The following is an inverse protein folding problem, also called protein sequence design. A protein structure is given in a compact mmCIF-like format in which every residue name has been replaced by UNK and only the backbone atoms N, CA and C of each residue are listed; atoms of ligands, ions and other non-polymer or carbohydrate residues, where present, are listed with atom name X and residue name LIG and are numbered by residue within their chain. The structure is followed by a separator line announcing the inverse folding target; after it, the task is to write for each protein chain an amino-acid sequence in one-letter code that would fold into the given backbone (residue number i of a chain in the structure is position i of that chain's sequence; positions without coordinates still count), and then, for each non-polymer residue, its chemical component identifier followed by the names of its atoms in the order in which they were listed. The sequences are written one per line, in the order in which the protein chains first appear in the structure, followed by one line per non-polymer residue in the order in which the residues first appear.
data_IF_965875622969
#
_entry.id   IF_965875622969
#
_cell.length_a   1.000
_cell.length_b   1.000
_cell.length_c   1.000
_cell.angle_alpha   90.00
_cell.angle_beta   90.00
_cell.angle_gamma   90.00
#
_symmetry.space_group_name_H-M   'P 1'
#
loop_
_entity.id
_entity.type
_entity.pdbx_description
1 polymer ?
#
# COMPACT_ATOMS: atom_id res chain seq x y z
N UNK A 1 43.38 -47.91 41.20
CA UNK A 1 42.23 -48.39 40.28
C UNK A 1 41.39 -47.22 40.00
N UNK A 2 41.44 -46.16 39.52
CA UNK A 2 40.97 -44.79 39.23
C UNK A 2 40.27 -44.63 38.18
N UNK A 3 38.39 -44.96 38.71
CA UNK A 3 37.84 -44.35 37.59
C UNK A 3 36.79 -42.84 37.34
N UNK A 4 37.80 -42.50 35.81
CA UNK A 4 37.59 -40.96 35.41
C UNK A 4 36.12 -41.07 34.85
N UNK A 5 35.44 -40.67 35.90
CA UNK A 5 34.08 -40.46 35.51
C UNK A 5 33.90 -39.21 34.63
N UNK A 6 33.54 -39.65 33.53
CA UNK A 6 33.89 -38.03 32.13
C UNK A 6 32.05 -38.05 32.26
N UNK A 7 31.86 -36.60 32.65
CA UNK A 7 30.85 -35.70 32.66
C UNK A 7 30.60 -35.44 31.08
N UNK A 8 29.22 -36.00 30.21
CA UNK A 8 29.03 -35.80 29.29
C UNK A 8 27.80 -34.74 29.41
N UNK A 9 28.07 -33.23 28.46
CA UNK A 9 27.05 -32.57 29.23
C UNK A 9 26.29 -32.21 28.22
N UNK A 10 24.95 -32.59 28.03
CA UNK A 10 24.25 -32.34 26.58
C UNK A 10 23.40 -31.16 27.02
N UNK A 11 24.65 -29.97 25.65
CA UNK A 11 23.78 -29.36 25.41
C UNK A 11 22.40 -28.90 24.91
N UNK A 12 21.59 -29.21 25.67
CA UNK A 12 19.72 -28.77 25.10
C UNK A 12 19.61 -27.22 24.17
N UNK A 13 19.60 -27.82 22.86
CA UNK A 13 19.61 -26.54 21.97
C UNK A 13 18.10 -26.47 21.93
N UNK A 14 17.10 -25.62 22.92
CA UNK A 14 16.13 -24.98 22.46
C UNK A 14 15.80 -23.99 21.14
N UNK A 15 15.68 -24.84 19.93
CA UNK A 15 15.09 -24.20 18.99
C UNK A 15 13.87 -22.89 18.91
N UNK A 16 14.24 -21.93 19.30
CA UNK A 16 12.96 -20.87 19.28
C UNK A 16 13.01 -21.05 17.99
N UNK A 17 11.39 -21.28 16.73
CA UNK A 17 10.90 -21.48 16.08
C UNK A 17 10.22 -19.90 16.09
N UNK A 18 11.00 -18.45 15.94
CA UNK A 18 9.60 -17.58 15.77
C UNK A 18 9.01 -18.15 14.68
N UNK A 19 7.88 -18.06 14.69
CA UNK A 19 6.75 -18.33 14.29
C UNK A 19 6.44 -17.07 13.05
N UNK A 20 6.90 -16.46 11.96
CA UNK A 20 6.65 -15.84 11.23
C UNK A 20 5.10 -15.66 10.69
N UNK A 21 4.09 -15.04 11.79
CA UNK A 21 2.88 -15.03 11.23
C UNK A 21 2.67 -14.01 10.38
N UNK A 22 1.97 -14.83 9.12
CA UNK A 22 1.80 -14.17 7.99
C UNK A 22 1.08 -12.34 8.65
N UNK A 23 1.73 -11.81 7.82
CA UNK A 23 1.08 -9.81 8.06
C UNK A 23 -0.12 -9.87 7.19
N UNK A 24 -1.43 -9.46 8.06
CA UNK A 24 -2.56 -9.28 7.44
C UNK A 24 -1.96 -7.98 6.42
N UNK A 25 -3.29 -8.03 5.00
CA UNK A 25 -2.53 -7.44 3.80
C UNK A 25 -4.18 -6.81 3.06
N UNK A 26 -3.34 -5.23 3.01
CA UNK A 26 -4.72 -4.90 2.43
C UNK A 26 -4.18 -4.79 0.71
N UNK A 27 -4.80 -4.56 -0.84
CA UNK A 27 -4.82 -3.96 -2.01
C UNK A 27 -5.19 -3.30 -1.91
N UNK A 28 -5.17 -2.31 -3.23
CA UNK A 28 -5.78 -1.68 -4.43
C UNK A 28 -5.10 -2.22 -5.87
N UNK A 29 -6.06 -2.42 -6.86
CA UNK A 29 -5.47 -2.39 -8.22
C UNK A 29 -4.80 -1.46 -8.93
N UNK A 30 -3.92 -1.46 -10.04
CA UNK A 30 -3.46 -0.42 -10.93
C UNK A 30 -4.67 -0.52 -11.97
N UNK A 31 -4.77 0.94 -12.42
CA UNK A 31 -6.25 0.73 -13.69
C UNK A 31 -5.55 1.90 -14.47
N UNK A 32 -4.61 1.22 -15.50
CA UNK A 32 -4.39 2.06 -16.88
C UNK A 32 -5.56 2.10 -17.94
N UNK A 33 -4.85 2.80 -18.73
CA UNK A 33 -5.41 3.16 -20.14
C UNK A 33 -6.85 3.54 -19.59
N UNK A 34 -7.60 4.68 -18.43
CA UNK A 34 -8.69 4.97 -18.03
C UNK A 34 -9.48 5.85 -18.84
N UNK A 35 -10.36 5.59 -19.95
CA UNK A 35 -10.54 6.43 -20.61
C UNK A 35 -11.64 7.85 -19.20
N UNK A 36 -11.39 8.87 -19.78
CA UNK A 36 -11.44 10.09 -19.52
C UNK A 36 -13.23 10.16 -19.65
N UNK A 37 -14.02 10.66 -18.30
CA UNK A 37 -15.02 10.73 -17.48
C UNK A 37 -15.67 8.79 -17.46
N UNK A 38 -15.20 7.89 -17.68
CA UNK A 38 -15.70 6.65 -17.04
C UNK A 38 -15.36 6.14 -16.05
N UNK A 39 -16.46 5.66 -15.37
CA UNK A 39 -16.67 5.12 -13.90
C UNK A 39 -15.93 3.84 -13.45
N UNK A 40 -14.72 3.51 -13.33
CA UNK A 40 -13.99 2.63 -12.68
C UNK A 40 -13.79 2.07 -11.35
N UNK A 41 -13.84 0.67 -11.10
CA UNK A 41 -14.24 0.28 -9.71
C UNK A 41 -12.70 -0.41 -9.58
N UNK A 42 -12.51 0.13 -8.26
CA UNK A 42 -11.09 -0.68 -7.50
C UNK A 42 -11.47 -1.72 -6.59
N UNK A 43 -11.32 -2.71 -6.72
CA UNK A 43 -11.75 -3.92 -5.16
C UNK A 43 -11.04 -3.57 -4.52
N UNK A 44 -11.01 -3.59 -3.18
CA UNK A 44 -10.32 -3.29 -2.31
C UNK A 44 -10.23 -5.04 -1.78
N UNK A 45 -9.17 -5.69 -1.78
CA UNK A 45 -8.50 -7.30 -1.79
C UNK A 45 -8.05 -7.26 0.04
N UNK A 46 -8.27 -8.47 0.07
CA UNK A 46 -7.48 -8.73 1.98
C UNK A 46 -6.71 -9.86 1.67
N UNK A 47 -5.40 -10.24 2.74
CA UNK A 47 -4.63 -11.31 2.91
C UNK A 47 -4.74 -11.97 4.05
N UNK A 48 -4.32 -13.01 4.56
CA UNK A 48 -4.33 -13.49 5.86
C UNK A 48 -5.29 -12.74 6.83
N UNK A 49 -6.21 -12.53 6.51
CA UNK A 49 -7.34 -12.03 6.88
C UNK A 49 -8.02 -12.80 8.15
N UNK A 50 -7.53 -13.27 9.16
CA UNK A 50 -7.99 -14.38 9.99
C UNK A 50 -8.40 -14.05 11.56
N UNK A 51 -9.43 -14.12 11.79
CA UNK A 51 -10.07 -13.95 13.25
C UNK A 51 -9.96 -12.38 13.33
N UNK A 52 -10.97 -11.24 11.88
CA UNK A 52 -10.27 -9.83 12.07
C UNK A 52 -11.65 -9.76 12.90
N UNK A 53 -11.48 -8.82 14.06
CA UNK A 53 -12.48 -8.62 14.98
C UNK A 53 -13.10 -6.77 14.22
N UNK A 54 -11.96 -5.65 14.08
CA UNK A 54 -12.64 -4.56 13.03
C UNK A 54 -11.54 -3.96 12.08
N UNK A 55 -12.19 -3.55 11.15
CA UNK A 55 -11.10 -2.91 10.53
C UNK A 55 -11.75 -1.29 10.00
N UNK A 56 -10.84 -0.31 10.79
CA UNK A 56 -11.35 0.70 10.17
C UNK A 56 -9.58 1.92 9.42
N UNK A 57 -10.30 2.22 8.48
CA UNK A 57 -8.92 3.57 7.28
C UNK A 57 -9.91 4.41 6.77
N UNK A 58 -9.03 4.96 6.31
CA UNK A 58 -9.38 6.30 5.21
C UNK A 58 -8.73 5.81 3.52
N UNK A 59 -9.62 5.63 2.72
CA UNK A 59 -8.90 6.09 1.61
C UNK A 59 -8.73 7.35 0.56
N UNK A 60 -7.89 7.55 0.14
CA UNK A 60 -7.57 9.17 -0.24
C UNK A 60 -7.19 9.00 -1.64
N UNK A 61 -8.10 9.62 -2.90
CA UNK A 61 -7.52 10.15 -3.77
C UNK A 61 -7.22 11.42 -4.55
N UNK A 62 -6.63 12.30 -5.30
CA UNK A 62 -6.82 13.53 -5.97
C UNK A 62 -8.19 13.90 -6.34
N UNK A 63 -8.89 14.75 -5.82
CA UNK A 63 -10.18 14.86 -6.41
C UNK A 63 -10.11 15.90 -7.78
N UNK A 64 -9.59 16.40 -8.14
CA UNK A 64 -9.18 16.81 -9.37
C UNK A 64 -9.27 16.05 -10.23
N UNK A 65 -8.72 14.47 -10.02
CA UNK A 65 -8.44 14.17 -11.05
C UNK A 65 -9.92 12.68 -11.20
N UNK A 66 -10.05 12.72 -9.67
CA UNK A 66 -11.18 10.81 -9.46
C UNK A 66 -11.88 11.78 -8.75
N UNK A 67 -13.45 11.39 -8.72
CA UNK A 67 -15.02 11.89 -8.43
C UNK A 67 -15.27 10.80 -7.90
N UNK A 68 -15.48 10.73 -6.45
CA UNK A 68 -16.44 9.34 -5.97
C UNK A 68 -17.89 9.10 -6.30
N UNK A 69 -18.15 7.88 -6.84
CA UNK A 69 -18.72 7.85 -7.67
C UNK A 69 -20.06 6.93 -6.66
N UNK A 70 -19.72 5.80 -6.08
CA UNK A 70 -19.94 4.95 -5.03
C UNK A 70 -19.06 4.13 -4.37
N UNK A 71 -19.69 3.12 -3.51
CA UNK A 71 -19.06 1.95 -2.82
C UNK A 71 -20.42 0.79 -3.33
N UNK A 72 -19.43 -0.53 -3.61
CA UNK A 72 -20.46 -1.31 -3.72
C UNK A 72 -19.65 -3.01 -3.22
N UNK A 73 -20.68 -4.40 -3.80
CA UNK A 73 -20.05 -5.50 -3.41
C UNK A 73 -19.35 -5.63 -1.78
N UNK A 74 -20.26 -5.18 -1.29
CA UNK A 74 -19.74 -5.75 0.12
C UNK A 74 -20.02 -7.44 0.72
N UNK A 75 -18.91 -7.61 0.93
CA UNK A 75 -18.31 -9.11 1.01
C UNK A 75 -17.88 -9.68 2.22
N UNK A 76 -18.10 -8.67 3.36
CA UNK A 76 -17.68 -9.03 5.03
C UNK A 76 -19.01 -9.45 5.56
N UNK A 77 -19.25 -10.46 6.38
CA UNK A 77 -20.48 -10.07 6.89
C UNK A 77 -20.98 -9.02 7.97
N UNK A 78 -22.22 -8.12 7.79
CA UNK A 78 -22.27 -7.11 8.33
C UNK A 78 -21.46 -5.99 7.79
N UNK A 79 -21.08 -6.37 6.52
CA UNK A 79 -20.44 -4.84 5.66
C UNK A 79 -21.25 -4.20 4.93
N UNK A 80 -21.80 -3.03 4.65
CA UNK A 80 -23.02 -2.17 4.21
C UNK A 80 -22.40 -0.54 4.33
N UNK A 81 -23.17 -0.35 3.42
CA UNK A 81 -22.72 1.38 3.41
C UNK A 81 -23.17 2.15 3.76
N UNK A 82 -23.18 1.65 5.49
CA UNK A 82 -23.61 2.57 6.28
C UNK A 82 -21.58 2.58 7.57
N UNK A 83 -21.38 1.55 7.26
CA UNK A 83 -19.93 1.49 7.28
C UNK A 83 -19.02 2.70 6.55
N UNK A 84 -19.37 3.26 5.99
CA UNK A 84 -18.42 4.57 5.16
C UNK A 84 -19.04 5.42 5.42
N UNK A 85 -18.17 6.57 6.21
CA UNK A 85 -18.37 7.79 6.53
C UNK A 85 -18.57 9.05 5.16
N UNK A 86 -19.74 8.97 4.28
CA UNK A 86 -19.86 9.77 2.99
C UNK A 86 -20.17 11.07 3.60
N UNK A 87 -20.07 11.79 4.69
CA UNK A 87 -20.72 13.50 4.92
C UNK A 87 -19.38 13.92 5.04
N UNK A 88 -19.06 15.09 4.00
CA UNK A 88 -18.27 16.30 4.04
C UNK A 88 -16.87 15.88 3.45
N UNK A 89 -16.65 14.47 3.22
CA UNK A 89 -15.31 14.08 2.73
C UNK A 89 -15.04 13.67 1.19
N UNK A 90 -16.07 13.43 0.94
CA UNK A 90 -16.07 13.01 -0.72
C UNK A 90 -15.43 14.00 -1.63
N UNK A 91 -15.79 15.57 -1.57
CA UNK A 91 -15.49 15.70 -2.78
C UNK A 91 -14.05 16.62 -1.98
N UNK A 92 -13.47 16.28 -0.94
CA UNK A 92 -11.73 16.06 -0.64
C UNK A 92 -11.09 14.91 -1.19
N UNK A 93 -11.39 14.18 -1.58
CA UNK A 93 -11.31 12.88 -1.94
C UNK A 93 -10.67 12.08 -1.06
N UNK A 94 -11.63 11.91 -0.05
CA UNK A 94 -11.62 11.27 0.94
C UNK A 94 -13.04 9.99 1.67
N UNK A 95 -12.50 8.68 1.57
CA UNK A 95 -13.41 7.84 1.95
C UNK A 95 -13.05 6.99 3.54
N UNK A 96 -13.99 7.39 4.46
CA UNK A 96 -13.66 6.71 5.41
C UNK A 96 -14.35 5.20 5.43
N UNK A 97 -13.76 4.10 5.73
CA UNK A 97 -14.49 3.15 6.36
C UNK A 97 -14.03 2.47 8.18
N UNK A 98 -15.25 2.25 8.70
CA UNK A 98 -15.01 1.92 10.32
C UNK A 98 -16.29 0.27 10.23
N UNK A 99 -15.36 -0.66 9.81
CA UNK A 99 -16.80 -2.43 9.91
C UNK A 99 -16.07 -2.91 11.07
N UNK A 100 -16.91 -3.42 11.53
CA UNK A 100 -16.64 -4.46 13.27
C UNK A 100 -17.22 -5.68 12.90
N UNK A 101 -16.80 -7.07 13.37
CA UNK A 101 -17.58 -8.15 12.72
C UNK A 101 -18.65 -8.12 14.05
N UNK A 102 -19.79 -9.39 13.78
CA UNK A 102 -20.84 -9.36 14.35
C UNK A 102 -20.79 -10.03 15.38
N UNK A 103 -19.22 -10.86 15.34
CA UNK A 103 -19.30 -11.67 16.60
C UNK A 103 -17.63 -11.48 17.14
N UNK A 104 -16.94 -10.86 17.85
CA UNK A 104 -15.92 -10.50 18.06
C UNK A 104 -15.15 -11.69 19.02
N UNK A 105 -15.69 -12.68 19.68
CA UNK A 105 -15.22 -13.89 19.82
C UNK A 105 -14.57 -14.71 19.19
N UNK A 106 -15.27 -14.47 18.16
CA UNK A 106 -14.45 -15.53 16.65
C UNK A 106 -13.76 -14.43 15.54
N UNK A 107 -14.58 -13.72 15.45
CA UNK A 107 -14.02 -12.63 14.90
C UNK A 107 -14.60 -12.70 12.95
N UNK A 108 -14.17 -12.56 11.79
CA UNK A 108 -14.07 -12.88 10.73
C UNK A 108 -12.81 -13.54 10.02
N UNK A 109 -12.91 -14.32 8.99
CA UNK A 109 -12.16 -14.91 8.27
C UNK A 109 -12.13 -14.84 6.95
N UNK A 110 -11.25 -14.15 5.82
CA UNK A 110 -11.52 -14.17 4.36
C UNK A 110 -10.51 -14.85 3.75
N UNK A 111 -10.64 -15.71 2.43
CA UNK A 111 -9.58 -16.30 1.72
C UNK A 111 -8.68 -15.16 1.41
N UNK A 112 -7.03 -15.29 0.94
CA UNK A 112 -6.32 -15.04 0.73
C UNK A 112 -6.94 -14.15 -0.86
N UNK A 113 -6.81 -12.73 -0.93
CA UNK A 113 -7.42 -12.28 -2.11
C UNK A 113 -9.21 -12.19 -2.33
N UNK A 114 -9.56 -12.37 -1.35
CA UNK A 114 -11.01 -11.95 -1.07
C UNK A 114 -11.07 -10.36 -1.29
N UNK A 115 -12.16 -10.06 -2.39
CA UNK A 115 -12.20 -8.85 -2.13
C UNK A 115 -13.73 -8.36 -1.39
N UNK A 116 -13.23 -7.65 -0.49
CA UNK A 116 -14.07 -7.04 0.63
C UNK A 116 -15.13 -6.12 0.26
N UNK A 117 -15.12 -5.10 -0.82
CA UNK A 117 -15.61 -4.03 -1.31
C UNK A 117 -15.14 -3.47 -2.70
N UNK A 118 -15.81 -3.00 -3.29
CA UNK A 118 -15.65 -1.52 -4.52
C UNK A 118 -15.32 -0.67 -4.27
N UNK A 119 -14.61 0.30 -4.33
CA UNK A 119 -14.35 1.65 -4.37
C UNK A 119 -14.65 2.16 -6.00
N UNK A 120 -16.13 3.02 -6.11
CA UNK A 120 -15.75 3.13 -7.28
C UNK A 120 -16.05 4.48 -7.38
N UNK A 121 -14.88 4.90 -8.62
CA UNK A 121 -14.86 6.38 -9.26
C UNK A 121 -15.00 6.94 -10.48
N UNK A 122 -15.37 7.78 -10.96
CA UNK A 122 -15.34 8.82 -11.66
C UNK A 122 -13.96 9.28 -12.43
N UNK A 123 -13.09 9.23 -14.27
CA UNK A 123 -12.06 9.43 -13.69
C UNK A 123 -12.52 10.92 -14.48
N UNK A 124 -12.64 11.81 -13.89
CA UNK A 124 -13.11 13.50 -14.40
C UNK A 124 -11.68 14.20 -14.80
N UNK A 125 -10.34 13.74 -14.23
CA UNK A 125 -9.22 14.76 -14.95
C UNK A 125 -9.11 14.34 -16.47
N UNK A 126 -8.05 15.16 -17.01
CA UNK A 126 -7.70 14.95 -18.61
C UNK A 126 -7.10 14.13 -19.05
N UNK A 127 -6.54 13.70 -19.85
CA UNK A 127 -5.93 12.58 -20.62
C UNK A 127 -4.36 12.68 -20.00
N UNK A 128 -3.71 12.00 -19.61
CA UNK A 128 -2.24 11.79 -19.13
C UNK A 128 -2.41 12.12 -17.42
N UNK A 129 -3.55 12.85 -16.82
CA UNK A 129 -3.63 12.98 -15.78
C UNK A 129 -3.92 10.85 -15.01
N UNK A 130 -3.22 11.25 -13.25
CA UNK A 130 -3.46 9.84 -12.63
C UNK A 130 -3.27 10.66 -10.75
N UNK A 131 -3.96 9.22 -10.67
CA UNK A 131 -4.15 9.66 -8.48
C UNK A 131 -3.71 8.29 -8.19
N UNK A 132 -3.11 8.46 -7.19
CA UNK A 132 -2.95 7.28 -6.30
C UNK A 132 -4.01 7.01 -5.58
N UNK A 133 -4.76 5.86 -5.44
CA UNK A 133 -5.77 6.10 -4.11
C UNK A 133 -5.16 4.82 -3.22
N UNK A 134 -5.23 5.89 -2.17
CA UNK A 134 -4.26 5.12 -0.58
C UNK A 134 -4.89 4.90 0.51
N UNK A 135 -4.06 3.92 0.82
CA UNK A 135 -4.78 3.62 3.06
C UNK A 135 -3.88 4.65 3.69
N UNK A 136 -4.80 5.10 4.43
CA UNK A 136 -4.00 5.96 5.83
C UNK A 136 -5.40 6.36 6.73
N UNK A 137 -5.06 7.15 7.53
CA UNK A 137 -5.40 8.40 8.27
C UNK A 137 -6.13 9.82 7.99
N UNK A 138 -7.28 9.70 8.85
CA UNK A 138 -7.55 11.12 8.81
C UNK A 138 -8.45 11.34 10.04
N UNK A 139 -8.22 11.87 11.03
CA UNK A 139 -9.03 12.35 11.89
C UNK A 139 -10.53 12.20 11.75
N UNK A 140 -11.44 11.70 12.68
CA UNK A 140 -11.35 11.05 13.78
C UNK A 140 -10.85 9.74 13.56
N UNK A 141 -10.72 9.28 11.75
CA UNK A 141 -10.57 7.74 11.35
C UNK A 141 -8.87 7.43 11.76
N UNK A 142 -8.71 6.91 12.38
CA UNK A 142 -6.79 5.97 12.03
C UNK A 142 -7.14 4.83 11.82
N UNK A 143 -5.67 4.32 10.62
CA UNK A 143 -5.71 3.20 10.00
C UNK A 143 -5.47 2.26 11.44
N UNK A 144 -6.50 1.53 11.55
CA UNK A 144 -6.45 -0.15 12.40
C UNK A 144 -7.15 -0.84 12.25
N UNK A 145 -6.54 -2.28 12.01
CA UNK A 145 -6.83 -3.12 12.19
C UNK A 145 -6.99 -4.36 13.68
N UNK A 146 -8.01 -4.51 13.73
CA UNK A 146 -7.90 -5.53 15.02
C UNK A 146 -8.27 -7.49 14.59
N UNK A 147 -7.41 -7.82 15.34
CA UNK A 147 -7.40 -9.36 15.01
C UNK A 147 -7.53 -10.08 16.82
N UNK A 148 -8.36 -10.81 16.95
CA UNK A 148 -8.28 -12.03 17.54
C UNK A 148 -7.14 -13.11 18.20
N UNK A 149 -6.02 -12.79 18.72
CA UNK A 149 -4.85 -13.42 18.95
C UNK A 149 -5.21 -13.92 19.94
N UNK A 150 -4.95 -15.61 20.10
CA UNK A 150 -4.75 -16.31 21.88
C UNK A 150 -6.26 -15.68 22.29
N UNK A 151 -7.16 -15.34 21.66
CA UNK A 151 -8.86 -15.02 22.32
C UNK A 151 -8.32 -13.72 23.02
N UNK A 152 -7.35 -13.12 22.31
CA UNK A 152 -7.43 -11.60 22.92
C UNK A 152 -7.37 -10.55 21.62
N UNK A 153 -8.08 -9.50 21.32
CA UNK A 153 -8.49 -8.66 20.69
C UNK A 153 -6.97 -7.77 20.62
N UNK A 154 -6.36 -7.77 19.14
CA UNK A 154 -5.18 -7.37 19.89
C UNK A 154 -4.93 -6.03 18.02
N UNK A 155 -4.76 -5.34 18.32
CA UNK A 155 -5.07 -3.78 17.37
C UNK A 155 -3.16 -3.59 16.59
N UNK A 156 -3.67 -3.67 15.12
CA UNK A 156 -2.57 -3.49 14.22
C UNK A 156 -2.57 -2.16 13.94
N UNK A 157 -1.71 -1.15 13.77
CA UNK A 157 -1.79 -0.27 13.19
C UNK A 157 -0.94 -0.26 11.82
N UNK A 158 -1.35 0.61 10.65
CA UNK A 158 -0.40 0.79 9.59
C UNK A 158 0.68 0.23 9.53
N UNK A 159 1.85 0.63 10.29
CA UNK A 159 2.81 -0.11 10.00
C UNK A 159 3.25 -1.49 10.36
N UNK A 160 2.28 -2.13 10.93
CA UNK A 160 1.88 -3.60 11.07
C UNK A 160 1.45 -4.43 10.40
N UNK A 161 0.85 -3.44 9.15
CA UNK A 161 -0.06 -4.01 8.15
C UNK A 161 0.67 -3.90 6.96
N UNK A 162 0.66 -4.82 5.96
CA UNK A 162 0.98 -4.89 4.74
C UNK A 162 -0.19 -4.32 4.02
N UNK A 163 0.28 -3.28 3.17
CA UNK A 163 -0.60 -2.30 2.56
C UNK A 163 0.17 -1.92 1.12
N UNK A 164 -0.87 -2.30 -0.39
CA UNK A 164 -0.70 -1.96 -1.51
C UNK A 164 -1.60 -1.15 -2.04
N UNK A 165 -1.14 0.31 -2.29
CA UNK A 165 -1.74 1.17 -2.64
C UNK A 165 -2.21 0.83 -4.30
N UNK A 166 -3.05 1.72 -4.44
CA UNK A 166 -3.91 1.58 -6.10
C UNK A 166 -3.13 3.12 -6.56
N UNK A 167 -3.82 2.67 -8.10
CA UNK A 167 -3.44 4.16 -8.92
C UNK A 167 -4.47 3.73 -9.95
N UNK A 168 -4.88 5.43 -10.03
CA UNK A 168 -5.92 4.98 -11.46
C UNK A 168 -4.82 5.85 -13.01
N UNK A 169 -4.48 5.76 -14.18
CA UNK A 169 -4.08 6.42 -14.97
C UNK A 169 -5.45 6.70 -16.05
N UNK A 170 -5.66 8.03 -16.46
CA UNK A 170 -5.99 8.03 -17.31
C UNK A 170 -5.41 8.50 -18.89
N UNK A 171 -5.98 7.89 -19.80
CA UNK A 171 -5.41 7.43 -20.87
C UNK A 171 -3.47 7.09 -21.51
N UNK A 172 -3.38 6.81 -20.31
CA UNK A 172 -2.09 6.31 -19.93
C UNK A 172 -1.58 5.28 -19.39
N UNK A 173 -0.63 3.92 -19.43
CA UNK A 173 -0.29 2.93 -19.05
C UNK A 173 0.32 2.94 -17.96
N UNK A 174 0.80 2.83 -16.58
CA UNK A 174 1.60 2.10 -15.51
C UNK A 174 1.14 0.80 -15.05
N UNK A 175 2.30 0.45 -15.36
CA UNK A 175 3.21 -0.74 -14.43
C UNK A 175 2.94 -0.83 -13.00
N UNK A 176 2.15 -1.61 -12.78
CA UNK A 176 2.54 -1.68 -11.16
C UNK A 176 3.34 -2.86 -10.89
N UNK A 177 4.11 -2.86 -9.87
CA UNK A 177 5.05 -3.90 -8.98
C UNK A 177 4.07 -4.51 -8.48
N UNK A 178 3.32 -5.45 -9.02
CA UNK A 178 2.74 -6.65 -7.62
C UNK A 178 3.55 -6.97 -6.59
N UNK A 179 3.21 -6.62 -5.24
CA UNK A 179 4.11 -7.26 -3.94
C UNK A 179 3.95 -9.01 -3.71
N UNK A 180 3.25 -9.85 -4.66
CA UNK A 180 3.16 -10.66 -4.72
C UNK A 180 3.19 -11.59 -5.68
N UNK A 181 4.62 -12.48 -5.89
CA UNK A 181 4.63 -13.22 -6.76
C UNK A 181 5.36 -12.71 -8.05
N UNK A 182 6.35 -12.51 -8.71
CA UNK A 182 7.56 -13.22 -9.78
C UNK A 182 6.61 -11.21 -10.54
N UNK A 183 7.72 -10.64 -10.53
CA UNK A 183 7.56 -9.19 -11.55
C UNK A 183 9.20 -9.06 -12.08
N UNK A 184 9.80 -9.11 -13.23
CA UNK A 184 10.86 -8.99 -14.10
C UNK A 184 10.33 -7.58 -14.27
N UNK A 185 10.50 -6.58 -13.34
CA UNK A 185 10.35 -5.08 -13.57
C UNK A 185 11.12 -4.71 -12.23
N UNK A 186 12.19 -3.69 -12.56
CA UNK A 186 12.98 -2.78 -11.87
C UNK A 186 12.59 -2.34 -10.46
N UNK A 187 13.61 -3.55 -9.77
CA UNK A 187 13.92 -3.75 -8.48
C UNK A 187 13.96 -2.18 -7.83
N UNK A 188 12.84 -1.87 -7.18
CA UNK A 188 13.27 -0.50 -7.15
C UNK A 188 13.23 -0.56 -5.47
N UNK A 189 14.27 -0.13 -4.63
CA UNK A 189 14.79 -0.07 -3.65
C UNK A 189 15.01 1.72 -2.90
N UNK A 190 14.29 1.78 -1.85
CA UNK A 190 14.36 2.98 -1.03
C UNK A 190 14.73 2.66 0.26
N UNK A 191 15.72 2.95 0.70
CA UNK A 191 16.79 3.04 1.64
C UNK A 191 17.55 4.25 2.13
N UNK A 192 17.58 4.99 3.14
CA UNK A 192 16.46 4.12 4.09
C UNK A 192 15.66 4.98 4.26
N UNK A 193 14.24 4.10 4.68
CA UNK A 193 12.92 4.88 4.46
C UNK A 193 12.02 3.53 5.71
N UNK A 194 11.38 4.55 6.85
CA UNK A 194 11.75 6.35 6.44
C UNK A 194 13.00 6.91 6.56
N UNK A 195 13.22 8.48 6.40
CA UNK A 195 14.34 9.19 5.98
C UNK A 195 14.19 10.63 6.86
N UNK A 196 15.25 10.89 7.43
CA UNK A 196 14.92 12.69 7.90
C UNK A 196 15.76 13.22 7.17
N UNK A 197 16.74 13.29 6.55
CA UNK A 197 18.02 13.91 5.83
C UNK A 197 18.00 13.93 4.26
N UNK A 198 17.82 12.16 4.24
CA UNK A 198 17.72 11.87 2.66
C UNK A 198 17.61 10.20 2.53
N UNK A 199 17.11 10.20 1.18
CA UNK A 199 16.95 8.79 0.94
C UNK A 199 17.69 8.24 -0.16
N UNK A 200 17.90 6.89 -0.72
CA UNK A 200 18.64 6.66 -2.34
C UNK A 200 17.79 5.58 -2.48
N UNK A 201 17.09 6.43 -3.88
CA UNK A 201 17.00 5.32 -4.94
C UNK A 201 17.13 4.01 -5.25
N UNK A 202 17.17 3.17 -5.81
CA UNK A 202 17.75 2.50 -6.75
C UNK A 202 16.93 1.19 -7.15
N UNK A 203 17.31 1.45 -8.64
CA UNK A 203 16.46 0.39 -9.53
C UNK A 203 17.25 -0.44 -10.64
N UNK A 204 17.11 -1.40 -11.21
CA UNK A 204 17.70 -2.02 -12.26
C UNK A 204 16.58 -1.70 -13.76
N UNK A 205 17.48 -1.62 -15.05
CA UNK A 205 16.78 -1.44 -16.14
C UNK A 205 17.24 -2.70 -16.55
N UNK A 206 16.35 -2.99 -17.26
CA UNK A 206 16.70 -4.68 -18.32
C UNK A 206 16.87 -4.52 -19.78
N UNK A 207 16.52 -2.97 -20.15
CA UNK A 207 17.31 -2.44 -21.10
C UNK A 207 17.60 -1.16 -21.25
N UNK A 208 17.88 -0.46 -22.19
CA UNK A 208 18.51 0.90 -21.94
C UNK A 208 16.60 1.67 -22.14
N UNK A 209 16.42 2.81 -21.47
CA UNK A 209 15.55 3.58 -21.56
C UNK A 209 16.05 5.07 -20.88
N UNK A 210 14.80 5.96 -21.16
CA UNK A 210 14.65 7.21 -20.38
C UNK A 210 13.86 6.66 -19.18
N UNK A 211 14.44 7.45 -17.91
CA UNK A 211 13.44 7.01 -16.64
C UNK A 211 12.89 8.71 -16.19
N UNK A 212 11.97 8.34 -15.82
CA UNK A 212 11.31 9.31 -14.79
C UNK A 212 11.18 9.04 -13.82
N UNK A 213 11.02 10.14 -12.95
CA UNK A 213 11.18 9.77 -11.62
C UNK A 213 9.93 11.21 -11.19
N UNK A 214 8.78 10.62 -10.30
CA UNK A 214 8.52 11.69 -9.62
C UNK A 214 7.99 11.02 -8.25
N UNK A 215 7.91 12.35 -7.29
CA UNK A 215 7.15 12.26 -5.89
C UNK A 215 6.07 13.40 -6.14
N UNK A 216 5.25 12.55 -5.20
CA UNK A 216 3.89 13.03 -5.19
C UNK A 216 3.77 13.28 -3.49
N UNK A 217 2.77 13.92 -3.00
CA UNK A 217 2.03 13.83 -1.83
C UNK A 217 0.69 13.15 -1.93
N UNK A 218 0.08 12.84 -0.63
CA UNK A 218 -0.90 11.93 -0.05
C UNK A 218 -2.21 12.73 -1.44
N UNK A 219 -2.36 13.98 -1.65
CA UNK A 219 -3.27 13.88 -2.49
C UNK A 219 -3.34 14.04 -3.93
N UNK A 220 -2.08 13.39 -4.57
CA UNK A 220 -1.25 12.93 -5.54
C UNK A 220 -0.53 14.52 -6.61
N UNK A 221 -0.53 15.34 -5.82
CA UNK A 221 0.26 16.47 -6.29
C UNK A 221 1.77 16.37 -6.59
N UNK A 222 2.35 16.50 -7.58
CA UNK A 222 3.53 16.32 -8.00
C UNK A 222 4.59 17.37 -7.08
N UNK A 223 5.13 16.97 -6.48
CA UNK A 223 6.28 17.61 -5.44
C UNK A 223 7.69 17.80 -6.24
N UNK A 224 8.06 16.97 -6.80
CA UNK A 224 9.82 16.80 -7.16
C UNK A 224 9.15 15.54 -8.53
N UNK A 225 9.37 16.40 -9.37
CA UNK A 225 10.19 15.33 -10.45
C UNK A 225 11.72 15.55 -11.16
N UNK A 226 12.14 14.42 -11.71
CA UNK A 226 13.33 14.53 -12.18
C UNK A 226 13.46 13.38 -13.85
N UNK A 227 13.95 13.80 -14.36
CA UNK A 227 13.86 13.07 -15.79
C UNK A 227 15.64 12.38 -16.02
N UNK A 228 15.61 11.36 -16.22
CA UNK A 228 16.86 10.75 -16.58
C UNK A 228 17.11 10.14 -18.03
N UNK A 229 17.23 10.63 -19.11
CA UNK A 229 17.40 10.40 -20.04
C UNK A 229 18.63 9.34 -20.46
N UNK A 230 18.25 8.21 -21.41
CA UNK A 230 19.02 7.54 -21.92
C UNK A 230 20.22 6.76 -20.87
N UNK A 231 19.55 6.06 -19.85
CA UNK A 231 20.43 5.08 -19.16
C UNK A 231 20.15 3.51 -19.60
N UNK A 232 21.60 3.33 -19.54
CA UNK A 232 21.76 2.06 -19.75
C UNK A 232 21.03 0.86 -19.09
N UNK A 233 21.25 -0.58 -19.37
CA UNK A 233 20.70 -1.57 -18.96
C UNK A 233 22.02 -1.58 -17.36
N UNK A 234 21.15 -2.29 -16.51
CA UNK A 234 21.81 -2.47 -15.28
C UNK A 234 21.40 -1.59 -13.99
N UNK A 235 22.30 -1.29 -13.00
CA UNK A 235 21.36 -0.78 -12.14
C UNK A 235 22.26 0.68 -12.05
N UNK A 236 20.76 1.26 -11.37
CA UNK A 236 21.18 2.85 -11.20
C UNK A 236 20.82 3.21 -10.01
N UNK A 237 20.71 4.21 -9.35
CA UNK A 237 20.33 5.01 -8.60
C UNK A 237 20.52 6.50 -8.51
N UNK A 238 19.32 7.00 -7.58
CA UNK A 238 19.62 8.83 -7.65
C UNK A 238 19.25 8.91 -5.66
N UNK A 239 19.25 10.33 -5.21
CA UNK A 239 19.59 10.76 -3.99
C UNK A 239 18.07 11.58 -4.15
N UNK A 240 17.15 11.23 -3.17
CA UNK A 240 16.42 12.30 -2.63
C UNK A 240 16.26 12.84 -1.35
N UNK A 241 16.63 14.23 -1.22
CA UNK A 241 16.65 15.17 -0.26
C UNK A 241 15.45 15.44 0.65
N UNK A 242 15.29 15.12 1.67
CA UNK A 242 13.99 15.85 2.82
C UNK A 242 13.43 17.39 2.45
N UNK A 243 14.49 17.90 2.09
CA UNK A 243 13.96 20.17 1.62
C UNK A 243 13.74 19.92 0.60
N UNK A 244 13.94 18.63 -0.78
CA UNK A 244 12.79 18.70 -1.88
C UNK A 244 11.69 18.48 -1.92
N UNK A 245 11.22 17.51 -0.87
CA UNK A 245 9.51 17.21 -0.10
C UNK A 245 8.95 18.22 0.29
N UNK A 246 9.89 19.42 0.85
CA UNK A 246 9.09 20.30 1.92
C UNK A 246 8.92 20.44 3.18
N UNK A 247 7.82 19.19 3.30
CA UNK A 247 7.48 19.07 4.42
C UNK A 247 7.81 17.17 5.11
N UNK A 248 7.20 17.50 6.25
CA UNK A 248 7.34 16.04 7.24
C UNK A 248 5.93 15.24 6.90
N UNK A 249 6.20 13.82 6.54
CA UNK A 249 5.07 13.15 6.10
C UNK A 249 5.09 12.03 5.12
N UNK A 250 3.93 11.32 4.48
CA UNK A 250 4.13 10.44 3.58
C UNK A 250 3.96 11.03 2.23
N UNK A 251 4.99 10.50 0.97
CA UNK A 251 4.72 10.51 -0.09
C UNK A 251 4.86 9.65 -1.05
N UNK A 252 4.60 9.90 -2.16
CA UNK A 252 4.86 8.52 -3.01
C UNK A 252 5.79 8.76 -4.08
N UNK A 253 7.14 8.17 -4.41
CA UNK A 253 7.71 7.70 -5.48
C UNK A 253 7.09 6.79 -6.46
N UNK A 254 6.72 7.96 -7.84
CA UNK A 254 6.68 7.58 -8.64
C UNK A 254 7.93 6.91 -9.71
N UNK A 255 8.03 5.53 -10.18
CA UNK A 255 9.56 5.60 -11.21
C UNK A 255 9.03 5.23 -12.63
N UNK A 256 8.85 5.84 -13.62
CA UNK A 256 8.69 5.54 -14.69
C UNK A 256 9.56 5.33 -16.31
N UNK A 257 9.56 4.24 -16.71
CA UNK A 257 10.24 4.08 -18.21
C UNK A 257 9.31 4.16 -19.47
N UNK A 258 9.92 4.02 -20.53
CA UNK A 258 8.74 3.98 -21.52
C UNK A 258 7.59 3.11 -22.13
N UNK A 259 7.50 1.83 -20.95
CA UNK A 259 6.95 0.64 -21.14
C UNK A 259 6.72 0.17 -19.13
N UNK A 260 7.15 0.73 -18.56
CA UNK A 260 6.99 0.22 -17.14
C UNK A 260 7.34 1.42 -16.12
N UNK A 261 6.52 1.00 -15.07
CA UNK A 261 6.21 2.19 -13.84
C UNK A 261 6.25 1.64 -12.76
N UNK A 262 7.03 2.01 -11.55
CA UNK A 262 6.45 1.36 -9.78
C UNK A 262 6.40 2.59 -9.13
N UNK A 263 5.79 2.45 -8.48
CA UNK A 263 5.20 3.22 -6.96
C UNK A 263 5.82 2.91 -5.92
N UNK A 264 6.32 3.69 -5.15
CA UNK A 264 7.08 3.46 -3.36
C UNK A 264 6.36 4.29 -2.28
N UNK A 265 6.18 4.06 -1.08
CA UNK A 265 5.49 5.00 -0.19
C UNK A 265 7.09 5.43 -0.18
N UNK A 266 7.23 6.52 0.16
CA UNK A 266 8.32 7.15 0.96
C UNK A 266 7.78 7.91 2.74
N UNK A 267 8.95 7.76 3.76
CA UNK A 267 7.93 8.45 4.64
C UNK A 267 9.18 9.42 5.52
N UNK A 268 8.99 10.53 5.38
CA UNK A 268 9.86 11.63 6.00
C UNK A 268 9.43 12.04 7.46
N UNK A 269 10.65 12.16 8.28
CA UNK A 269 10.50 12.74 9.69
C UNK A 269 11.14 13.76 9.89
#
# INVERSE_FOLDING_TARGET
MNLCLRNVFVSLWLLYTTSISAQIGFTLPFLNNVTAGATVALPVKVYNFDSITSVQFVLRWNPAVLEFSSTDFYNLPGLDENDFGLMNTLDSGILRLAWEASDLELGETAADGTTIFRLRLKATGPVNAGSAVTFGSAPPTIFEVTQLVDGVITPFEMGNVNVTQGFVAIGYTVSANEPYGQSNLLHVQVAPNPFHEKTQVSFDLDTASDVQLAVTDESGRIILEKTMPELGRGQHGMEIASPELREKGMYYLILRTKNKSCVQPLFVF
#
